data_IF_013098336112
#
_entry.id   IF_013098336112
#
_cell.length_a   1.000
_cell.length_b   1.000
_cell.length_c   1.000
_cell.angle_alpha   90.00
_cell.angle_beta   90.00
_cell.angle_gamma   90.00
#
_symmetry.space_group_name_H-M   'P 1'
#
loop_
_entity.id
_entity.type
_entity.pdbx_description
1 polymer ?
#
# COMPACT_ATOMS: atom_id res chain seq x y z
N UNK A 1 0.04 -14.37 3.60
CA UNK A 1 0.51 -13.67 3.89
C UNK A 1 -0.28 -12.04 3.82
N UNK A 2 0.60 -10.83 3.77
CA UNK A 2 -0.26 -9.87 3.85
C UNK A 2 -0.69 -9.57 2.40
N UNK A 3 0.41 -9.68 1.09
CA UNK A 3 -0.06 -9.60 -0.51
C UNK A 3 -1.47 -10.45 -0.32
N UNK A 4 -1.77 -11.96 -0.08
CA UNK A 4 -2.42 -12.55 -0.53
C UNK A 4 -3.76 -12.07 0.07
N UNK A 5 -3.91 -11.66 1.31
CA UNK A 5 -5.23 -10.89 2.20
C UNK A 5 -6.00 -9.57 1.19
N UNK A 6 -4.25 -8.77 0.97
CA UNK A 6 -4.84 -7.91 -0.11
C UNK A 6 -5.61 -8.12 -1.46
N UNK A 7 -5.04 -8.91 -2.27
CA UNK A 7 -5.29 -9.18 -3.23
C UNK A 7 -6.98 -9.90 -3.13
N UNK A 8 -7.05 -10.92 -2.40
CA UNK A 8 -8.45 -11.32 -1.76
C UNK A 8 -9.27 -10.22 -1.83
N UNK A 9 -9.53 -9.49 -0.62
CA UNK A 9 -10.02 -8.66 -0.72
C UNK A 9 -10.02 -7.41 -1.53
N UNK A 10 -9.72 -6.84 -2.52
CA UNK A 10 -9.33 -6.37 -4.10
C UNK A 10 -9.97 -7.21 -4.63
N UNK A 11 -10.12 -8.47 -5.01
CA UNK A 11 -10.57 -9.08 -5.87
C UNK A 11 -12.22 -9.22 -5.45
N UNK A 12 -13.03 -9.18 -4.07
CA UNK A 12 -13.95 -9.32 -3.74
C UNK A 12 -14.57 -7.95 -4.09
N UNK A 13 -13.83 -6.73 -4.72
CA UNK A 13 -14.69 -5.52 -5.09
C UNK A 13 -14.55 -5.25 -6.61
N UNK A 14 -13.50 -6.53 -7.39
CA UNK A 14 -13.90 -6.39 -8.63
C UNK A 14 -12.63 -5.57 -9.20
N UNK A 15 -11.49 -5.32 -8.54
CA UNK A 15 -10.57 -4.75 -8.81
C UNK A 15 -9.16 -5.69 -9.24
N UNK A 16 -9.46 -7.13 -9.38
CA UNK A 16 -8.23 -8.32 -9.23
C UNK A 16 -7.39 -7.71 -10.29
N UNK A 17 -7.92 -7.55 -11.17
CA UNK A 17 -7.38 -7.01 -12.59
C UNK A 17 -6.55 -6.09 -12.57
N UNK A 18 -6.56 -5.00 -11.59
CA UNK A 18 -5.58 -3.65 -11.47
C UNK A 18 -4.26 -3.75 -10.47
N UNK A 19 -4.23 -5.31 -10.04
CA UNK A 19 -3.17 -5.35 -9.29
C UNK A 19 -1.89 -5.32 -10.06
N UNK A 20 -1.02 -4.96 -9.95
CA UNK A 20 0.51 -5.32 -10.57
C UNK A 20 1.38 -6.07 -9.48
N UNK A 21 1.69 -6.79 -9.66
CA UNK A 21 3.01 -7.05 -8.95
C UNK A 21 4.19 -6.88 -9.64
N UNK A 22 5.26 -5.82 -9.59
CA UNK A 22 6.65 -5.36 -9.61
C UNK A 22 7.28 -6.73 -9.44
N UNK A 23 8.52 -6.79 -10.13
CA UNK A 23 9.85 -7.14 -10.15
C UNK A 23 11.06 -6.74 -8.82
N UNK A 24 10.56 -5.50 -8.93
CA UNK A 24 11.23 -4.62 -7.80
C UNK A 24 10.88 -3.90 -7.24
N UNK A 25 11.84 -3.68 -5.76
CA UNK A 25 11.02 -3.07 -4.70
C UNK A 25 10.28 -2.37 -4.86
N UNK A 26 9.01 -1.86 -3.84
CA UNK A 26 8.15 -0.85 -4.05
C UNK A 26 7.99 -0.70 -2.50
N UNK A 27 9.20 -0.71 -1.63
CA UNK A 27 9.36 -0.37 -0.76
C UNK A 27 9.04 1.08 -0.01
N UNK A 28 9.65 2.21 -0.58
CA UNK A 28 9.71 3.40 -0.64
C UNK A 28 8.68 3.86 -2.22
N UNK A 29 8.43 5.36 -2.13
CA UNK A 29 7.57 5.67 -3.07
C UNK A 29 8.74 6.15 -3.79
N UNK A 30 9.88 6.21 -4.09
CA UNK A 30 10.73 6.46 -4.91
C UNK A 30 10.99 5.01 -5.75
N UNK A 31 11.17 3.61 -5.08
CA UNK A 31 11.29 2.45 -5.76
C UNK A 31 10.23 2.69 -6.33
N UNK A 32 8.69 2.59 -6.03
CA UNK A 32 7.49 2.10 -6.67
C UNK A 32 7.15 2.88 -7.65
N UNK A 33 7.13 4.32 -7.99
CA UNK A 33 7.34 5.43 -8.77
C UNK A 33 8.29 5.30 -9.71
N UNK A 34 9.57 4.25 -9.60
CA UNK A 34 10.27 3.73 -10.82
C UNK A 34 9.49 2.62 -11.27
N UNK A 35 9.59 1.69 -10.69
CA UNK A 35 9.00 0.33 -10.98
C UNK A 35 7.77 0.39 -11.76
N UNK A 36 6.94 1.27 -11.06
CA UNK A 36 5.74 1.83 -12.29
C UNK A 36 5.59 2.55 -13.36
N UNK A 37 7.14 3.42 -13.64
CA UNK A 37 6.97 4.68 -14.45
C UNK A 37 5.95 5.51 -13.94
N UNK A 38 6.08 5.88 -12.95
CA UNK A 38 5.27 6.97 -12.60
C UNK A 38 5.74 8.55 -11.90
N UNK A 39 4.93 9.36 -11.77
CA UNK A 39 5.56 10.53 -10.97
C UNK A 39 5.55 9.98 -9.33
N UNK A 40 6.25 10.50 -8.53
CA UNK A 40 6.12 10.13 -7.18
C UNK A 40 4.50 10.38 -6.52
N UNK A 41 4.17 11.95 -7.17
CA UNK A 41 3.02 12.04 -6.56
C UNK A 41 1.79 11.61 -7.12
N UNK A 42 2.11 9.99 -7.74
CA UNK A 42 1.25 9.30 -7.95
C UNK A 42 0.79 7.79 -6.84
N UNK A 43 1.81 7.99 -6.32
CA UNK A 43 2.12 6.84 -5.36
C UNK A 43 1.44 7.22 -3.72
N UNK A 44 0.54 6.83 -3.48
CA UNK A 44 0.01 6.48 -2.12
C UNK A 44 0.61 6.17 -1.37
N UNK A 45 0.96 6.82 -0.02
CA UNK A 45 0.96 6.35 1.32
C UNK A 45 -0.09 6.08 2.51
N UNK A 46 -0.22 4.69 2.96
CA UNK A 46 -1.15 4.35 3.58
C UNK A 46 -0.23 4.31 5.05
N UNK A 47 -0.90 5.51 5.88
CA UNK A 47 -0.05 5.83 7.56
C UNK A 47 -0.78 5.75 8.69
N UNK A 48 -0.18 5.30 8.92
CA UNK A 48 -1.57 4.51 10.30
C UNK A 48 -0.46 5.75 11.41
N UNK A 49 -1.71 6.56 13.00
CA UNK A 49 -1.20 7.05 13.64
C UNK A 49 -1.79 6.79 14.60
N UNK A 50 -1.23 6.07 15.69
CA UNK A 50 -1.85 6.24 17.26
C UNK A 50 -1.90 7.54 18.01
N UNK A 51 -3.12 7.53 18.56
CA UNK A 51 -3.70 8.43 19.02
C UNK A 51 -3.89 8.18 20.50
N UNK A 52 -3.16 8.95 21.41
CA UNK A 52 -3.31 9.15 22.92
C UNK A 52 -4.91 8.72 23.11
N UNK A 53 -5.56 7.94 23.37
CA UNK A 53 -6.23 8.06 23.96
C UNK A 53 -6.57 8.78 25.63
N UNK A 54 -7.98 9.20 25.83
CA UNK A 54 -8.06 9.83 27.20
C UNK A 54 -7.35 9.38 28.77
N UNK A 55 -7.29 8.26 28.45
CA UNK A 55 -6.45 7.75 29.23
C UNK A 55 -4.88 7.18 28.97
N UNK A 56 -4.21 8.02 28.64
CA UNK A 56 -2.35 8.02 28.31
C UNK A 56 -1.95 7.11 29.48
N UNK A 57 -1.77 5.89 29.09
CA UNK A 57 -1.41 4.87 30.24
C UNK A 57 -0.10 4.73 28.82
N UNK A 58 0.88 5.05 28.35
CA UNK A 58 1.96 4.39 28.48
C UNK A 58 2.48 3.20 29.03
#
# INVERSE_FOLDING_TARGET
MSLERAREYLKSKGFESNIIIPEHSSATVAEAAQALGCEPGMIAKTLSFLQSGPDGLD
#
